data_IF_371339717896
#
_entry.id   IF_371339717896
#
_cell.length_a   1.000
_cell.length_b   1.000
_cell.length_c   1.000
_cell.angle_alpha   90.00
_cell.angle_beta   90.00
_cell.angle_gamma   90.00
#
_symmetry.space_group_name_H-M   'P 1'
#
loop_
_entity.id
_entity.type
_entity.pdbx_description
1 polymer ?
#
# COMPACT_ATOMS: atom_id res chain seq x y z
N UNK A 1 -34.77 -18.70 -1.38
CA UNK A 1 -34.44 -17.64 -2.48
C UNK A 1 -32.30 -18.44 -1.27
N UNK A 2 -32.37 -17.12 -0.89
CA UNK A 2 -31.08 -16.80 0.23
C UNK A 2 -30.66 -18.55 0.67
N UNK A 3 -31.80 -19.16 1.63
CA UNK A 3 -31.37 -20.77 2.21
C UNK A 3 -31.00 -21.78 1.00
N UNK A 4 -31.85 -21.80 0.10
CA UNK A 4 -32.00 -21.89 -1.38
C UNK A 4 -30.81 -21.95 -1.96
N UNK A 5 -29.54 -21.05 -1.81
CA UNK A 5 -28.26 -20.66 -2.03
C UNK A 5 -27.73 -21.23 -1.79
N UNK A 6 -27.76 -21.62 -0.12
CA UNK A 6 -26.98 -22.39 0.70
C UNK A 6 -27.03 -23.74 0.56
N UNK A 7 -28.24 -24.49 0.34
CA UNK A 7 -28.59 -25.77 -0.13
C UNK A 7 -27.78 -25.95 -1.37
N UNK A 8 -27.73 -25.28 -2.35
CA UNK A 8 -26.89 -26.02 -3.38
C UNK A 8 -25.64 -25.11 -3.20
N UNK A 9 -24.82 -24.72 -2.59
CA UNK A 9 -23.41 -24.42 -2.31
C UNK A 9 -22.47 -24.87 -1.30
N UNK A 10 -21.43 -24.62 -1.14
CA UNK A 10 -20.61 -25.23 -0.23
C UNK A 10 -19.93 -24.12 0.23
N UNK A 11 -19.95 -23.73 1.98
CA UNK A 11 -19.77 -22.61 2.52
C UNK A 11 -17.80 -22.95 2.23
N UNK A 12 -17.13 -21.94 2.05
CA UNK A 12 -16.11 -21.54 1.55
C UNK A 12 -14.80 -21.48 3.20
N UNK A 13 -15.90 -21.10 4.34
CA UNK A 13 -15.23 -21.30 5.12
C UNK A 13 -16.45 -21.16 6.39
N UNK A 14 -16.28 -22.31 7.54
CA UNK A 14 -17.42 -22.40 7.98
C UNK A 14 -16.44 -22.48 9.85
N UNK A 15 -17.40 -21.90 10.65
CA UNK A 15 -16.96 -21.34 12.26
C UNK A 15 -18.14 -21.53 12.97
N UNK A 16 -18.05 -21.35 14.20
CA UNK A 16 -19.39 -21.64 15.12
C UNK A 16 -20.08 -20.18 14.92
N UNK A 17 -19.41 -19.29 14.12
CA UNK A 17 -20.23 -17.89 14.52
C UNK A 17 -20.76 -17.82 12.96
N UNK A 18 -20.09 -18.21 11.92
CA UNK A 18 -20.36 -17.43 10.31
C UNK A 18 -20.47 -19.00 9.35
N UNK A 19 -20.98 -18.61 8.43
CA UNK A 19 -20.63 -19.50 7.38
C UNK A 19 -20.84 -18.92 5.95
N UNK A 20 -19.45 -18.53 5.22
CA UNK A 20 -19.14 -17.66 4.21
C UNK A 20 -18.65 -18.85 2.72
N UNK A 21 -19.93 -17.72 2.16
CA UNK A 21 -19.28 -18.54 0.53
C UNK A 21 -19.05 -17.96 -0.66
N UNK A 22 -17.80 -17.81 -1.10
CA UNK A 22 -16.99 -17.33 -1.43
C UNK A 22 -16.95 -17.10 -3.09
N UNK A 23 -17.20 -18.62 -3.25
CA UNK A 23 -17.58 -19.22 -4.87
C UNK A 23 -18.73 -19.32 -5.67
N UNK A 24 -19.58 -17.78 -5.52
CA UNK A 24 -20.53 -17.55 -6.00
C UNK A 24 -20.52 -16.66 -7.42
N UNK A 25 -21.18 -16.99 -8.41
CA UNK A 25 -20.79 -16.12 -9.81
C UNK A 25 -22.50 -15.81 -10.05
N UNK A 26 -22.57 -14.56 -10.75
CA UNK A 26 -23.26 -13.69 -11.49
C UNK A 26 -22.94 -13.54 -12.57
N UNK A 27 -23.29 -14.65 -13.29
CA UNK A 27 -22.91 -14.52 -15.18
C UNK A 27 -23.73 -13.35 -15.78
N UNK A 28 -22.79 -12.42 -16.79
CA UNK A 28 -23.23 -11.11 -17.14
C UNK A 28 -22.95 -11.12 -18.52
N UNK A 29 -23.81 -10.99 -19.27
CA UNK A 29 -23.61 -11.04 -21.17
C UNK A 29 -23.12 -9.38 -21.25
N UNK A 30 -22.09 -9.76 -21.73
CA UNK A 30 -21.43 -8.51 -22.73
C UNK A 30 -21.00 -9.07 -23.99
N UNK A 31 -20.06 -8.53 -24.54
CA UNK A 31 -19.65 -8.88 -26.47
C UNK A 31 -19.10 -10.67 -25.47
N UNK A 32 -18.82 -11.10 -24.44
CA UNK A 32 -18.77 -12.48 -24.01
C UNK A 32 -19.61 -12.21 -22.67
N UNK A 33 -19.74 -14.03 -22.15
CA UNK A 33 -20.08 -14.00 -21.08
C UNK A 33 -19.01 -13.71 -19.93
N UNK A 34 -19.79 -13.12 -19.04
CA UNK A 34 -18.33 -12.59 -17.67
C UNK A 34 -18.91 -13.15 -16.21
N UNK A 35 -17.73 -13.75 -15.61
CA UNK A 35 -18.56 -13.82 -14.21
C UNK A 35 -17.97 -13.05 -13.37
N UNK A 36 -18.99 -12.53 -12.31
CA UNK A 36 -18.86 -11.84 -11.59
C UNK A 36 -19.13 -12.18 -9.61
N UNK A 37 -17.91 -12.24 -9.19
CA UNK A 37 -17.69 -12.85 -8.12
C UNK A 37 -19.30 -12.26 -7.21
N UNK A 38 -19.84 -12.93 -5.89
CA UNK A 38 -20.72 -12.86 -5.10
C UNK A 38 -20.27 -13.39 -3.97
N UNK A 39 -20.67 -12.90 -2.57
CA UNK A 39 -20.17 -13.50 -1.81
C UNK A 39 -21.47 -13.49 -0.76
N UNK A 40 -21.95 -14.48 -0.33
CA UNK A 40 -23.18 -15.13 0.95
C UNK A 40 -22.32 -15.37 2.12
N UNK A 41 -22.68 -14.54 3.01
CA UNK A 41 -22.19 -14.56 4.54
C UNK A 41 -23.41 -14.98 5.19
N UNK A 42 -23.47 -16.07 5.93
CA UNK A 42 -24.76 -16.00 6.92
C UNK A 42 -23.90 -16.23 8.35
N UNK A 43 -24.83 -14.94 9.23
CA UNK A 43 -24.23 -15.69 10.91
C UNK A 43 -25.18 -16.04 11.52
N UNK A 44 -24.84 -16.98 12.30
CA UNK A 44 -25.71 -18.24 13.18
C UNK A 44 -26.23 -17.13 14.45
N UNK A 45 -25.12 -16.68 14.88
CA UNK A 45 -26.27 -16.28 16.11
C UNK A 45 -27.16 -15.18 16.05
N UNK A 46 -27.02 -13.90 14.86
CA UNK A 46 -28.05 -13.61 14.65
C UNK A 46 -29.48 -13.65 13.43
N UNK A 47 -29.08 -14.79 12.92
CA UNK A 47 -29.90 -15.25 11.56
C UNK A 47 -29.98 -14.88 10.46
N UNK A 48 -28.79 -13.49 10.23
CA UNK A 48 -28.60 -12.23 9.27
C UNK A 48 -27.54 -13.00 8.17
N UNK A 49 -28.39 -12.95 7.47
CA UNK A 49 -27.94 -13.22 5.58
C UNK A 49 -26.84 -12.12 5.08
N UNK A 50 -25.72 -11.93 4.47
CA UNK A 50 -25.19 -10.61 3.93
C UNK A 50 -25.14 -11.41 2.94
N UNK A 51 -25.32 -10.33 1.58
CA UNK A 51 -24.89 -10.10 -0.14
C UNK A 51 -23.82 -9.41 -0.04
N UNK A 52 -22.41 -9.44 -0.59
CA UNK A 52 -21.79 -8.77 -0.99
C UNK A 52 -21.72 -9.08 -2.68
N UNK A 53 -21.53 -8.08 -3.36
CA UNK A 53 -21.39 -7.89 -4.85
C UNK A 53 -20.18 -6.62 -4.94
N UNK A 54 -19.07 -6.65 -5.16
CA UNK A 54 -17.94 -5.37 -5.35
C UNK A 54 -18.31 -4.82 -4.00
N UNK A 55 -18.35 -3.29 -3.77
CA UNK A 55 -18.67 -2.30 -3.19
C UNK A 55 -19.68 -2.63 -2.03
N UNK A 56 -20.72 -3.39 -3.21
CA UNK A 56 -22.46 -3.21 -2.44
C UNK A 56 -22.85 -4.31 -1.38
N UNK A 57 -23.28 -3.76 -0.26
CA UNK A 57 -23.98 -4.86 0.82
C UNK A 57 -25.11 -5.02 1.02
N UNK A 58 -25.69 -5.95 0.96
CA UNK A 58 -27.01 -5.91 1.35
C UNK A 58 -27.44 -7.19 2.36
N UNK A 59 -28.40 -6.86 3.52
CA UNK A 59 -28.40 -7.64 4.52
C UNK A 59 -29.73 -8.11 4.41
N UNK A 60 -30.13 -9.47 5.10
CA UNK A 60 -31.58 -9.80 4.91
C UNK A 60 -31.63 -10.74 6.17
N UNK A 61 -32.64 -10.25 7.09
CA UNK A 61 -32.80 -11.10 8.20
C UNK A 61 -33.93 -12.23 8.09
N UNK A 62 -33.48 -13.82 8.52
CA UNK A 62 -34.24 -14.65 8.87
C UNK A 62 -35.57 -14.42 8.96
N UNK A 63 -36.66 -14.66 8.72
CA UNK A 63 -38.44 -14.29 8.27
C UNK A 63 -39.03 -12.70 7.63
N UNK A 64 -38.03 -12.44 7.52
CA UNK A 64 -38.24 -10.46 6.86
C UNK A 64 -39.18 -11.10 5.67
N UNK A 65 -39.85 -10.10 5.26
CA UNK A 65 -40.55 -10.44 3.81
C UNK A 65 -40.03 -10.02 2.84
N UNK A 66 -40.18 -10.76 1.69
CA UNK A 66 -39.35 -10.36 0.35
C UNK A 66 -39.56 -9.34 0.29
N UNK A 67 -40.87 -8.25 0.23
CA UNK A 67 -41.31 -7.17 -0.30
C UNK A 67 -40.42 -5.91 0.33
N UNK A 68 -39.10 -6.38 1.76
CA UNK A 68 -38.28 -5.09 1.55
C UNK A 68 -36.75 -5.44 0.78
N UNK A 69 -36.74 -6.48 -0.54
CA UNK A 69 -35.46 -6.46 -1.24
C UNK A 69 -36.21 -6.66 -2.52
N UNK A 70 -35.48 -5.39 -3.26
CA UNK A 70 -35.79 -4.89 -4.69
C UNK A 70 -35.84 -6.25 -5.34
N UNK A 71 -36.46 -5.90 -6.78
CA UNK A 71 -37.23 -7.30 -7.61
C UNK A 71 -35.68 -6.45 -8.30
N UNK A 72 -34.88 -5.88 -8.52
CA UNK A 72 -33.48 -6.05 -8.95
C UNK A 72 -32.74 -7.36 -8.62
N UNK A 73 -32.62 -6.74 -7.31
CA UNK A 73 -31.74 -7.82 -6.37
C UNK A 73 -32.78 -9.49 -6.40
N UNK A 74 -33.52 -9.67 -6.26
CA UNK A 74 -34.11 -10.88 -5.74
C UNK A 74 -33.59 -11.25 -7.73
N UNK A 75 -33.60 -10.80 -8.81
CA UNK A 75 -33.37 -11.22 -10.12
C UNK A 75 -32.20 -11.36 -9.84
N UNK A 76 -31.09 -10.61 -9.50
CA UNK A 76 -29.40 -11.17 -9.89
C UNK A 76 -29.35 -12.44 -8.97
N UNK A 77 -30.29 -12.38 -7.68
CA UNK A 77 -30.35 -13.92 -6.27
C UNK A 77 -30.96 -14.85 -7.53
N UNK A 78 -31.69 -15.05 -8.11
CA UNK A 78 -32.18 -15.96 -8.61
C UNK A 78 -31.45 -16.36 -9.91
N UNK A 79 -30.71 -15.29 -10.91
CA UNK A 79 -29.81 -16.01 -11.36
C UNK A 79 -28.31 -16.77 -11.12
N UNK A 80 -28.16 -16.34 -10.02
CA UNK A 80 -27.25 -16.95 -9.49
C UNK A 80 -27.53 -18.39 -8.67
N UNK A 81 -28.61 -18.53 -8.14
CA UNK A 81 -29.07 -19.88 -7.83
C UNK A 81 -29.06 -20.63 -9.47
N UNK A 82 -29.92 -20.27 -9.93
CA UNK A 82 -29.97 -20.83 -11.60
C UNK A 82 -28.21 -21.33 -12.14
N UNK A 83 -27.65 -20.31 -12.14
CA UNK A 83 -26.37 -20.28 -12.17
C UNK A 83 -25.79 -21.66 -11.78
N UNK A 84 -25.28 -21.20 -10.35
CA UNK A 84 -25.25 -22.56 -9.09
C UNK A 84 -25.59 -23.82 -9.63
N UNK A 85 -26.54 -23.95 -9.45
CA UNK A 85 -27.05 -25.43 -10.43
C UNK A 85 -26.93 -25.72 -11.58
N UNK A 86 -26.55 -25.16 -12.46
CA UNK A 86 -26.05 -25.38 -13.74
C UNK A 86 -24.89 -25.87 -13.49
N UNK A 87 -23.59 -24.99 -12.80
CA UNK A 87 -22.13 -25.31 -12.13
C UNK A 87 -21.78 -26.95 -11.37
N UNK A 88 -23.30 -27.31 -10.52
CA UNK A 88 -22.98 -28.37 -9.69
C UNK A 88 -23.29 -29.57 -10.63
N UNK A 89 -23.55 -29.67 -11.84
CA UNK A 89 -24.60 -30.17 -12.76
C UNK A 89 -23.07 -30.60 -13.79
N UNK A 90 -22.52 -29.23 -14.32
CA UNK A 90 -22.24 -29.24 -15.72
C UNK A 90 -20.77 -28.82 -15.57
N UNK A 91 -20.01 -28.26 -15.00
CA UNK A 91 -18.75 -27.34 -14.61
C UNK A 91 -18.27 -27.42 -13.28
N UNK A 92 -16.65 -27.56 -13.82
CA UNK A 92 -15.92 -27.69 -12.33
C UNK A 92 -15.07 -26.75 -12.01
N UNK A 93 -15.22 -25.82 -13.16
CA UNK A 93 -14.32 -24.50 -12.87
C UNK A 93 -14.43 -23.42 -13.66
N UNK A 94 -14.21 -22.20 -13.24
CA UNK A 94 -14.42 -21.25 -14.01
C UNK A 94 -13.10 -20.57 -14.44
N UNK A 95 -12.80 -20.76 -15.69
CA UNK A 95 -11.24 -20.21 -15.62
C UNK A 95 -11.22 -18.82 -15.23
N UNK A 96 -9.86 -18.16 -14.94
CA UNK A 96 -9.64 -16.73 -14.44
C UNK A 96 -10.39 -15.83 -15.57
N UNK A 97 -9.42 -16.19 -16.86
CA UNK A 97 -10.08 -15.71 -18.32
C UNK A 97 -11.80 -15.33 -18.45
N UNK A 98 -12.70 -15.58 -17.85
CA UNK A 98 -13.26 -15.53 -17.70
C UNK A 98 -14.49 -14.51 -16.85
N UNK A 99 -13.71 -14.54 -15.48
CA UNK A 99 -13.94 -13.96 -14.46
C UNK A 99 -14.04 -12.01 -14.92
N UNK A 100 -14.62 -11.39 -14.57
CA UNK A 100 -15.06 -9.70 -15.11
C UNK A 100 -13.48 -9.08 -14.34
N UNK A 101 -12.66 -8.44 -15.22
CA UNK A 101 -11.15 -8.13 -14.78
C UNK A 101 -11.34 -7.36 -14.03
N UNK A 102 -12.05 -6.32 -13.33
CA UNK A 102 -12.84 -6.09 -11.98
C UNK A 102 -12.25 -6.81 -10.97
N UNK A 103 -12.38 -7.64 -10.99
CA UNK A 103 -11.99 -8.93 -9.80
C UNK A 103 -11.01 -9.78 -10.41
N UNK A 104 -10.23 -9.49 -11.21
CA UNK A 104 -9.22 -10.15 -10.87
C UNK A 104 -7.82 -9.49 -10.55
N UNK A 105 -7.10 -10.17 -9.39
CA UNK A 105 -5.49 -9.63 -9.37
C UNK A 105 -4.83 -9.57 -10.57
N UNK A 106 -3.97 -8.75 -10.39
CA UNK A 106 -2.72 -8.73 -11.45
C UNK A 106 -2.06 -7.45 -11.38
N UNK A 107 -0.61 -6.63 -11.86
CA UNK A 107 -0.15 -5.91 -12.07
C UNK A 107 0.18 -5.52 -12.79
N UNK A 108 0.12 -3.79 -13.33
CA UNK A 108 0.57 -2.75 -14.08
C UNK A 108 2.16 -2.17 -13.69
N UNK A 109 2.44 -1.64 -14.39
CA UNK A 109 3.11 -0.43 -14.39
C UNK A 109 2.91 0.96 -14.32
N UNK A 110 3.18 1.56 -13.60
CA UNK A 110 2.70 3.22 -12.76
C UNK A 110 2.59 3.76 -14.14
N UNK A 111 3.63 3.79 -15.00
CA UNK A 111 3.36 4.66 -16.13
C UNK A 111 1.89 4.46 -17.00
N UNK A 112 1.15 3.63 -16.88
CA UNK A 112 -0.14 3.43 -17.83
C UNK A 112 -1.13 3.76 -16.61
N UNK A 113 -1.04 4.41 -15.82
CA UNK A 113 -1.82 4.48 -14.37
C UNK A 113 -1.80 6.50 -14.35
N UNK A 114 -0.44 6.62 -13.47
CA UNK A 114 -0.08 8.26 -13.69
C UNK A 114 0.35 8.55 -14.89
N UNK A 115 -0.44 10.39 -14.68
CA UNK A 115 0.07 11.28 -15.52
C UNK A 115 1.45 11.79 -15.57
N UNK A 116 1.78 12.38 -14.03
CA UNK A 116 2.45 13.25 -13.87
C UNK A 116 3.81 12.35 -13.49
N UNK A 117 5.18 12.06 -14.43
CA UNK A 117 6.16 11.07 -14.40
C UNK A 117 7.51 12.28 -14.59
N UNK A 118 8.25 11.86 -14.01
CA UNK A 118 9.80 11.95 -14.23
C UNK A 118 10.59 11.55 -15.27
N UNK A 119 11.21 12.06 -16.42
CA UNK A 119 11.75 11.57 -17.05
C UNK A 119 12.98 10.83 -16.70
N UNK A 120 13.53 9.72 -17.36
CA UNK A 120 14.06 8.73 -17.57
C UNK A 120 15.64 9.34 -17.14
N UNK A 121 15.72 10.54 -18.05
CA UNK A 121 16.85 11.20 -17.94
C UNK A 121 17.41 11.92 -16.55
N UNK A 122 16.51 12.28 -16.27
CA UNK A 122 16.84 12.67 -14.71
C UNK A 122 16.71 12.11 -13.90
N UNK A 123 15.84 10.89 -13.67
CA UNK A 123 16.35 9.71 -12.93
C UNK A 123 17.68 9.31 -13.10
N UNK A 124 18.17 8.90 -14.19
CA UNK A 124 19.58 8.38 -14.24
C UNK A 124 20.98 9.30 -13.82
N UNK A 125 20.31 10.84 -14.18
CA UNK A 125 21.42 11.67 -13.81
C UNK A 125 21.39 11.81 -12.81
N UNK A 126 20.31 12.12 -11.37
CA UNK A 126 20.64 12.02 -10.26
C UNK A 126 20.99 10.50 -9.98
N UNK A 127 20.56 9.64 -10.08
CA UNK A 127 21.04 8.07 -9.77
C UNK A 127 22.87 8.34 -9.99
N UNK A 128 23.09 8.86 -10.84
CA UNK A 128 24.83 9.06 -11.22
C UNK A 128 25.25 10.18 -10.10
N UNK A 129 24.55 11.22 -10.35
CA UNK A 129 24.87 11.80 -8.79
C UNK A 129 25.24 11.20 -8.04
N UNK A 130 24.32 10.35 -6.89
CA UNK A 130 24.04 10.01 -5.85
C UNK A 130 24.72 8.99 -5.79
N UNK A 131 25.30 7.91 -7.00
CA UNK A 131 26.51 6.83 -6.82
C UNK A 131 27.71 7.76 -6.76
N UNK A 132 28.24 8.93 -7.37
CA UNK A 132 29.37 9.98 -7.06
C UNK A 132 29.57 10.29 -5.89
N UNK A 133 28.04 11.11 -4.86
CA UNK A 133 27.94 11.10 -3.73
C UNK A 133 28.58 10.14 -2.58
N UNK A 134 28.68 8.94 -3.03
CA UNK A 134 28.60 7.59 -1.88
C UNK A 134 30.13 7.35 -1.74
N UNK A 135 30.80 8.28 -2.99
CA UNK A 135 32.75 8.15 -2.29
C UNK A 135 32.99 8.97 -1.39
N UNK A 136 31.78 9.91 -1.20
CA UNK A 136 31.83 11.65 0.24
C UNK A 136 32.19 10.52 1.04
N UNK A 137 32.55 10.85 2.70
CA UNK A 137 32.29 10.39 3.95
C UNK A 137 32.89 11.92 4.81
N UNK A 138 32.14 11.90 6.00
CA UNK A 138 32.72 12.31 7.12
C UNK A 138 34.25 11.86 7.72
N UNK A 139 34.91 13.10 8.12
CA UNK A 139 35.87 12.68 8.40
C UNK A 139 35.82 11.83 9.98
N UNK A 140 34.56 12.24 11.05
CA UNK A 140 33.83 11.81 11.77
C UNK A 140 32.75 11.64 11.84
N UNK A 141 32.21 10.55 12.55
CA UNK A 141 30.73 10.31 12.96
C UNK A 141 30.04 11.05 13.98
N UNK A 142 31.19 11.52 14.74
CA UNK A 142 30.89 12.28 15.48
C UNK A 142 30.93 13.48 15.69
N UNK A 143 29.03 14.02 15.56
CA UNK A 143 28.75 15.37 15.19
C UNK A 143 28.26 15.92 16.42
N UNK A 144 28.52 17.29 16.03
CA UNK A 144 27.60 18.29 16.79
C UNK A 144 25.81 18.34 16.54
N UNK A 145 25.05 18.43 17.61
CA UNK A 145 23.59 18.88 16.94
C UNK A 145 23.41 20.06 15.97
N UNK A 146 24.48 20.92 16.08
CA UNK A 146 24.53 22.31 14.83
C UNK A 146 24.59 21.49 13.75
N UNK A 147 25.29 20.20 13.53
CA UNK A 147 25.88 19.90 12.59
C UNK A 147 24.50 19.27 11.53
N UNK A 148 23.64 18.28 12.53
CA UNK A 148 22.85 17.50 12.13
C UNK A 148 21.70 18.57 11.67
N UNK A 149 21.18 19.53 12.72
CA UNK A 149 20.54 20.40 12.73
C UNK A 149 21.02 21.16 11.07
N UNK A 150 21.90 21.58 11.09
CA UNK A 150 22.34 21.71 9.66
C UNK A 150 21.56 21.34 8.24
N UNK A 151 22.60 19.97 8.04
CA UNK A 151 21.56 19.20 7.22
C UNK A 151 20.46 19.33 7.45
N UNK A 152 18.75 19.25 8.63
CA UNK A 152 17.90 19.09 8.38
C UNK A 152 17.26 19.99 7.74
N UNK A 153 18.41 21.34 8.03
CA UNK A 153 17.75 22.81 7.67
C UNK A 153 18.08 22.71 5.86
N UNK A 154 18.81 22.02 5.19
CA UNK A 154 18.79 21.43 3.70
C UNK A 154 17.60 21.33 3.37
N UNK A 155 17.09 19.79 4.32
CA UNK A 155 16.22 19.42 3.94
C UNK A 155 15.06 20.16 4.04
N UNK A 156 14.69 20.90 4.87
CA UNK A 156 13.79 21.93 4.77
C UNK A 156 13.79 23.07 3.30
N UNK A 157 14.53 23.55 3.18
CA UNK A 157 15.13 24.68 2.25
C UNK A 157 14.58 23.95 0.97
N UNK A 158 15.01 22.65 0.83
CA UNK A 158 14.68 21.56 -0.38
C UNK A 158 13.32 21.37 -0.88
N UNK A 159 12.38 21.24 0.36
CA UNK A 159 11.29 21.52 0.18
C UNK A 159 10.46 22.49 0.46
N UNK A 160 10.62 23.84 -0.16
CA UNK A 160 10.36 24.74 0.24
C UNK A 160 9.51 25.25 1.44
N UNK A 161 10.36 24.72 3.02
CA UNK A 161 9.75 25.26 3.29
C UNK A 161 10.69 26.63 4.29
N UNK A 162 9.80 27.22 4.96
CA UNK A 162 10.32 28.40 5.26
C UNK A 162 10.74 28.08 6.91
N UNK A 163 12.47 28.68 6.53
CA UNK A 163 13.74 28.78 7.54
C UNK A 163 13.81 29.97 7.80
N UNK A 164 14.18 30.19 9.23
CA UNK A 164 13.70 31.21 9.95
C UNK A 164 15.86 30.90 10.44
N UNK A 165 16.43 30.81 10.52
CA UNK A 165 17.81 30.29 10.97
C UNK A 165 17.81 29.94 12.46
N UNK A 166 17.06 30.06 13.14
CA UNK A 166 16.76 28.98 14.90
C UNK A 166 16.63 27.77 14.01
N UNK A 167 17.87 26.78 14.34
CA UNK A 167 18.19 25.43 14.08
C UNK A 167 16.79 24.51 14.57
N UNK A 168 16.74 24.93 15.89
CA UNK A 168 15.85 24.23 16.90
C UNK A 168 14.23 24.76 16.85
N UNK A 169 14.11 25.77 16.23
CA UNK A 169 12.66 26.29 15.88
C UNK A 169 12.10 26.12 14.76
N UNK A 170 13.54 25.97 13.55
CA UNK A 170 13.02 25.72 12.77
C UNK A 170 12.78 23.64 12.71
N UNK A 171 13.26 23.35 12.89
CA UNK A 171 13.11 21.47 13.70
C UNK A 171 11.43 21.50 14.32
N UNK A 172 11.28 22.51 15.34
CA UNK A 172 10.44 21.87 16.22
C UNK A 172 9.22 22.25 15.25
N UNK A 173 8.99 22.77 14.21
CA UNK A 173 8.17 23.34 13.27
C UNK A 173 7.28 22.06 12.13
N UNK A 174 8.48 21.49 11.92
CA UNK A 174 8.73 20.65 10.70
C UNK A 174 8.64 18.85 11.19
N UNK A 175 9.93 18.88 12.13
CA UNK A 175 9.41 17.41 12.52
C UNK A 175 8.31 16.72 12.88
N UNK A 176 8.82 15.57 13.39
CA UNK A 176 7.71 14.88 14.28
C UNK A 176 8.10 15.42 15.69
N UNK A 177 6.75 16.01 16.40
CA UNK A 177 7.26 16.34 17.90
C UNK A 177 7.84 15.32 18.96
N UNK A 178 7.98 14.16 19.05
CA UNK A 178 8.67 13.34 19.83
C UNK A 178 9.96 13.51 19.83
N UNK A 179 10.94 14.62 20.11
CA UNK A 179 11.89 14.63 19.97
C UNK A 179 13.30 14.00 21.35
N UNK A 180 12.57 13.77 21.77
CA UNK A 180 12.89 12.64 23.42
C UNK A 180 14.50 13.20 23.65
N UNK A 181 14.26 14.40 23.58
CA UNK A 181 15.52 15.08 24.06
C UNK A 181 16.80 16.21 23.53
N UNK A 182 16.30 15.39 22.20
CA UNK A 182 17.27 16.03 21.20
C UNK A 182 17.50 17.32 21.57
N UNK A 183 16.20 18.28 21.04
CA UNK A 183 16.00 19.43 21.17
C UNK A 183 16.82 20.22 22.74
N UNK A 184 16.80 19.87 23.96
CA UNK A 184 17.61 19.95 24.79
C UNK A 184 18.90 20.06 24.74
N UNK A 185 19.64 19.44 23.90
CA UNK A 185 21.17 18.87 24.04
C UNK A 185 21.87 20.82 23.60
N UNK A 186 23.23 20.84 24.14
CA UNK A 186 23.81 21.56 24.01
C UNK A 186 24.24 21.64 22.33
N UNK A 187 24.07 23.28 21.31
CA UNK A 187 24.54 22.55 20.39
C UNK A 187 25.60 22.55 19.66
N UNK A 188 26.55 23.31 20.36
CA UNK A 188 28.17 23.25 19.92
C UNK A 188 28.68 22.05 20.89
N UNK A 189 28.03 21.22 21.21
CA UNK A 189 28.80 19.74 22.48
C UNK A 189 28.76 18.80 21.36
N UNK A 190 29.96 18.15 20.88
CA UNK A 190 29.65 16.58 20.21
C UNK A 190 29.59 15.48 21.17
N UNK A 191 30.18 15.79 22.36
CA UNK A 191 30.07 14.31 23.58
C UNK A 191 28.42 14.22 23.83
N UNK A 192 28.14 15.68 24.29
CA UNK A 192 26.43 15.28 24.31
C UNK A 192 25.78 14.71 23.18
N UNK A 193 25.99 15.00 22.31
CA UNK A 193 24.91 14.55 20.73
C UNK A 193 25.54 13.02 20.93
N UNK A 194 26.73 12.92 21.18
CA UNK A 194 27.49 11.80 20.83
C UNK A 194 26.63 10.60 21.91
N UNK A 195 26.75 10.31 22.82
CA UNK A 195 26.18 10.18 24.09
C UNK A 195 24.39 9.70 24.40
N UNK A 196 23.87 11.39 23.81
CA UNK A 196 22.92 10.94 23.83
C UNK A 196 22.10 10.04 22.50
N UNK A 197 22.83 9.85 21.56
CA UNK A 197 22.21 9.12 20.33
C UNK A 197 22.54 7.34 20.40
N UNK A 198 23.48 7.37 21.72
CA UNK A 198 23.90 5.81 22.11
C UNK A 198 23.33 5.21 23.50
N UNK A 199 22.76 6.03 24.00
CA UNK A 199 22.06 5.80 25.42
C UNK A 199 20.90 5.32 25.27
N UNK A 200 20.12 5.00 24.17
CA UNK A 200 18.86 4.15 23.78
C UNK A 200 17.82 4.78 24.68
N UNK A 201 17.94 6.50 25.00
CA UNK A 201 16.78 7.33 25.62
C UNK A 201 15.72 7.08 24.32
N UNK A 202 15.88 7.42 23.28
CA UNK A 202 15.51 7.76 22.04
C UNK A 202 14.90 6.64 21.62
N UNK A 203 14.61 5.03 22.25
CA UNK A 203 13.90 4.20 21.78
C UNK A 203 12.21 4.43 22.37
N UNK A 204 11.52 4.18 21.21
CA UNK A 204 9.73 4.50 21.47
C UNK A 204 9.53 6.40 20.38
N UNK A 205 10.49 6.78 20.29
CA UNK A 205 10.52 8.08 20.21
C UNK A 205 11.01 8.12 18.45
N UNK A 206 10.67 9.36 17.57
CA UNK A 206 10.43 9.69 16.52
C UNK A 206 12.24 11.24 16.50
N UNK A 207 13.24 11.27 16.70
CA UNK A 207 13.50 12.28 16.84
C UNK A 207 14.26 12.41 15.32
N UNK A 208 14.33 11.48 14.63
CA UNK A 208 15.01 11.92 13.22
C UNK A 208 13.97 11.59 12.12
N UNK A 209 12.53 11.60 12.10
CA UNK A 209 11.45 11.92 11.32
C UNK A 209 11.03 13.68 11.49
N UNK A 210 12.49 14.18 10.54
CA UNK A 210 12.96 15.22 10.26
C UNK A 210 11.40 16.23 9.69
N UNK A 211 10.93 15.35 8.93
CA UNK A 211 9.49 15.48 8.76
C UNK A 211 8.48 14.97 8.80
N UNK A 212 7.39 15.32 9.68
CA UNK A 212 6.23 14.41 10.35
C UNK A 212 6.05 14.58 9.02
N UNK A 213 5.05 12.61 9.59
CA UNK A 213 4.40 11.75 8.44
C UNK A 213 3.06 11.80 8.82
N UNK A 214 2.23 11.43 8.53
CA UNK A 214 0.73 10.78 8.89
C UNK A 214 0.81 9.90 9.67
N UNK A 215 -0.96 9.63 10.32
CA UNK A 215 -1.18 8.83 10.94
C UNK A 215 -0.62 7.09 10.91
N UNK A 216 -0.20 6.54 9.55
CA UNK A 216 -0.45 5.48 9.27
C UNK A 216 0.92 5.46 8.63
N UNK A 217 1.60 6.57 8.50
CA UNK A 217 3.44 6.63 7.79
C UNK A 217 4.12 7.15 8.27
N UNK A 218 5.47 7.61 8.39
CA UNK A 218 6.27 8.42 8.92
C UNK A 218 6.62 8.70 7.59
N UNK A 219 7.01 10.12 7.92
CA UNK A 219 7.70 10.98 6.60
C UNK A 219 8.87 10.78 6.36
N UNK A 220 9.95 11.84 6.24
CA UNK A 220 11.06 11.98 6.08
C UNK A 220 11.93 11.75 7.00
N UNK A 221 12.64 10.88 7.17
CA UNK A 221 13.81 10.43 8.22
C UNK A 221 15.00 10.81 7.82
N UNK A 222 15.82 11.23 8.44
CA UNK A 222 17.65 11.81 8.68
C UNK A 222 17.97 10.93 9.53
N UNK A 223 18.96 10.05 10.13
CA UNK A 223 19.74 9.56 11.04
C UNK A 223 21.19 10.18 11.04
N UNK A 224 21.82 10.30 11.52
CA UNK A 224 23.01 11.11 11.75
C UNK A 224 24.11 9.93 11.32
N UNK A 225 25.20 10.39 10.93
CA UNK A 225 26.21 9.88 10.33
C UNK A 225 26.75 8.31 11.00
N UNK A 226 26.58 6.95 10.41
CA UNK A 226 26.91 6.31 10.83
C UNK A 226 28.70 5.72 10.65
N UNK A 227 29.40 4.57 10.94
CA UNK A 227 30.46 4.53 11.17
C UNK A 227 31.44 4.68 9.64
N UNK A 228 30.36 4.61 8.84
CA UNK A 228 31.04 5.33 7.94
C UNK A 228 31.11 6.43 7.16
N UNK A 229 30.77 7.33 7.78
CA UNK A 229 30.67 8.64 7.92
C UNK A 229 29.57 9.24 7.43
N UNK A 230 28.57 8.47 6.66
CA UNK A 230 27.36 9.24 6.09
C UNK A 230 26.15 9.11 6.91
N UNK A 231 25.41 9.92 6.52
CA UNK A 231 24.02 9.83 6.89
C UNK A 231 22.90 9.52 6.49
N UNK A 232 21.97 8.61 6.86
CA UNK A 232 20.90 7.90 6.21
C UNK A 232 19.66 8.47 5.77
N UNK A 233 19.40 8.77 4.84
CA UNK A 233 17.96 9.24 4.68
C UNK A 233 17.10 8.27 4.50
N UNK A 234 15.67 8.16 4.65
CA UNK A 234 14.79 7.31 4.76
C UNK A 234 13.21 7.64 4.39
N UNK A 235 12.50 6.93 4.11
CA UNK A 235 11.01 7.88 3.88
C UNK A 235 9.99 6.72 4.08
N UNK A 236 9.03 6.95 4.90
CA UNK A 236 7.77 6.37 4.28
C UNK A 236 6.93 6.40 2.99
N UNK A 237 5.43 6.71 2.85
CA UNK A 237 5.29 6.80 1.48
C UNK A 237 5.44 8.28 0.32
N UNK A 238 6.19 9.12 1.11
CA UNK A 238 6.67 10.60 0.76
C UNK A 238 7.58 10.41 -0.32
N UNK A 239 7.03 9.66 -1.11
CA UNK A 239 8.09 9.39 -2.63
C UNK A 239 8.68 10.83 -3.28
N UNK A 240 7.99 11.99 -3.69
CA UNK A 240 8.59 13.25 -3.96
C UNK A 240 9.06 14.05 -3.29
N UNK A 241 9.04 14.04 -1.99
CA UNK A 241 9.50 14.81 -0.42
C UNK A 241 10.82 14.57 -0.75
N UNK A 242 11.05 12.91 -0.28
CA UNK A 242 12.46 12.62 -0.72
C UNK A 242 13.15 12.87 -1.42
N UNK A 243 12.80 12.94 -2.66
CA UNK A 243 13.74 12.81 -3.87
C UNK A 243 14.10 14.47 -4.24
N UNK A 244 13.12 15.30 -3.64
CA UNK A 244 13.91 16.58 -3.11
C UNK A 244 14.84 16.46 -1.90
N UNK A 245 14.46 16.43 -1.19
CA UNK A 245 15.41 16.06 0.01
C UNK A 245 16.96 15.53 -0.57
N UNK A 246 17.23 14.59 -1.52
CA UNK A 246 18.04 13.72 -2.23
C UNK A 246 18.70 15.57 -3.27
N UNK A 247 18.19 16.19 -3.55
CA UNK A 247 18.36 16.84 -4.81
C UNK A 247 19.68 17.68 -3.73
N UNK A 248 18.45 18.20 -2.33
CA UNK A 248 19.08 19.10 -1.71
C UNK A 248 20.59 18.80 -1.03
N UNK A 249 20.59 17.90 -0.60
CA UNK A 249 21.43 16.49 -0.14
C UNK A 249 22.87 17.03 -0.83
N UNK A 250 22.67 16.26 -2.19
CA UNK A 250 23.46 16.48 -3.42
C UNK A 250 24.20 17.52 -3.41
N UNK A 251 23.37 18.91 -3.59
CA UNK A 251 23.35 20.41 -4.12
C UNK A 251 24.63 21.20 -3.00
N UNK A 252 24.56 20.35 -1.98
CA UNK A 252 25.06 20.98 -0.86
C UNK A 252 26.80 20.07 -0.58
N UNK A 253 26.55 18.92 -1.51
CA UNK A 253 27.58 17.77 -1.00
C UNK A 253 27.83 17.63 0.00
N UNK A 254 26.67 16.88 1.13
CA UNK A 254 26.16 16.13 2.55
C UNK A 254 26.68 14.98 1.61
N UNK A 255 27.65 13.72 2.61
CA UNK A 255 27.59 12.20 2.81
C UNK A 255 26.57 12.18 2.86
N UNK A 256 26.43 11.27 2.12
CA UNK A 256 24.86 10.32 3.00
C UNK A 256 24.48 9.37 1.65
N UNK A 257 23.93 8.10 2.81
CA UNK A 257 23.12 6.94 2.01
C UNK A 257 21.67 7.37 1.73
N UNK A 258 21.04 6.91 0.69
CA UNK A 258 19.66 6.97 0.75
C UNK A 258 19.37 5.48 0.38
N UNK A 259 19.00 4.51 0.64
CA UNK A 259 18.71 2.97 0.30
C UNK A 259 17.78 2.85 -0.27
N UNK A 260 16.79 3.86 -0.29
CA UNK A 260 14.92 3.58 -1.04
C UNK A 260 15.18 4.33 -2.46
N UNK A 261 16.21 4.67 -2.44
CA UNK A 261 16.47 6.29 -3.65
C UNK A 261 15.79 5.33 -5.27
N UNK A 262 16.42 4.23 -5.46
CA UNK A 262 16.51 3.30 -6.64
C UNK A 262 14.99 2.94 -6.67
N UNK A 263 14.20 2.86 -5.54
CA UNK A 263 13.12 2.09 -5.68
C UNK A 263 11.89 3.57 -5.75
N UNK A 264 12.35 4.36 -5.22
CA UNK A 264 11.69 5.92 -5.48
C UNK A 264 11.66 6.45 -7.01
N UNK A 265 13.14 6.19 -7.51
CA UNK A 265 13.16 6.51 -8.92
C UNK A 265 12.03 5.56 -9.67
N UNK A 266 11.95 4.84 -9.75
CA UNK A 266 11.11 3.85 -10.49
C UNK A 266 9.67 4.33 -10.59
N UNK A 267 9.38 4.20 -9.38
CA UNK A 267 8.06 4.97 -8.72
C UNK A 267 7.95 5.96 -9.63
N UNK A 268 8.87 7.13 -9.32
CA UNK A 268 8.36 8.04 -9.94
C UNK A 268 8.41 8.47 -11.66
N UNK A 269 9.30 7.40 -11.95
CA UNK A 269 9.27 7.26 -13.92
C UNK A 269 7.59 6.52 -13.96
N UNK A 270 7.26 6.01 -13.38
CA UNK A 270 6.85 4.82 -13.43
C UNK A 270 6.93 3.76 -14.11
N UNK A 271 8.11 3.01 -13.78
CA UNK A 271 8.95 2.14 -13.97
C UNK A 271 8.55 0.76 -12.97
N UNK A 272 7.97 1.50 -11.76
CA UNK A 272 7.69 0.21 -10.84
C UNK A 272 6.35 0.09 -11.10
N UNK A 273 6.29 -1.38 -10.80
CA UNK A 273 5.17 -2.06 -10.76
C UNK A 273 3.87 -2.07 -9.47
N UNK A 274 2.71 -1.85 -9.98
CA UNK A 274 1.78 -2.00 -8.82
C UNK A 274 0.65 -2.69 -9.14
N UNK A 275 0.35 -3.29 -7.70
CA UNK A 275 -1.11 -4.50 -8.01
C UNK A 275 -2.51 -3.75 -8.60
N UNK A 276 -3.02 -4.41 -9.36
CA UNK A 276 -4.46 -4.23 -9.70
C UNK A 276 -5.35 -4.78 -8.74
N UNK A 277 -6.39 -4.11 -8.85
CA UNK A 277 -7.56 -4.29 -7.35
C UNK A 277 -7.23 -5.26 -6.55
N UNK A 278 -5.61 -4.86 -5.89
CA UNK A 278 -5.67 -5.25 -4.60
C UNK A 278 -4.83 -3.86 -4.03
N UNK A 279 -4.10 -4.61 -2.57
CA UNK A 279 -3.43 -3.46 -2.18
C UNK A 279 -1.98 -3.39 -2.32
N UNK A 280 -0.73 -2.36 -2.47
CA UNK A 280 0.33 -2.77 -2.87
C UNK A 280 1.03 -2.68 -1.15
N UNK A 281 2.65 -2.64 -1.44
CA UNK A 281 3.15 -2.66 0.00
C UNK A 281 4.62 -1.81 0.05
N UNK A 282 5.26 -1.76 0.51
CA UNK A 282 6.34 -0.78 0.75
C UNK A 282 5.82 0.67 0.70
N UNK A 283 6.84 1.52 0.35
CA UNK A 283 6.52 2.98 -0.35
C UNK A 283 5.37 3.33 -0.51
N UNK A 284 4.42 2.14 -1.60
CA UNK A 284 3.01 2.40 -2.83
C UNK A 284 1.85 1.80 -1.34
N UNK A 285 2.19 1.54 -0.21
CA UNK A 285 1.12 1.02 0.73
C UNK A 285 -0.15 1.17 0.45
N UNK A 286 -0.30 2.65 0.38
CA UNK A 286 -1.59 3.26 0.45
C UNK A 286 -2.46 3.31 -1.01
N UNK A 287 -1.01 2.88 -1.94
CA UNK A 287 -1.87 3.00 -3.52
C UNK A 287 -2.53 1.59 -3.54
N UNK A 288 -3.93 2.12 -3.97
CA UNK A 288 -5.02 0.75 -4.36
C UNK A 288 -5.00 1.51 -6.21
N UNK A 289 -5.08 0.40 -7.02
CA UNK A 289 -4.98 0.95 -8.55
C UNK A 289 -6.07 -0.12 -8.51
N UNK A 290 -7.27 0.49 -8.70
CA UNK A 290 -8.98 -0.42 -9.79
C UNK A 290 -8.31 -0.47 -11.26
N UNK A 291 -8.77 -1.55 -11.77
CA UNK A 291 -8.76 -1.76 -12.83
C UNK A 291 -8.82 -0.80 -14.15
N UNK A 292 -9.99 -0.12 -13.43
CA UNK A 292 -11.00 1.34 -14.29
C UNK A 292 -9.65 2.78 -14.24
N UNK A 293 -8.74 2.38 -13.35
CA UNK A 293 -8.04 3.55 -13.46
C UNK A 293 -6.84 3.59 -14.02
N UNK A 294 -6.71 2.06 -14.92
CA UNK A 294 -5.57 1.49 -15.97
C UNK A 294 -5.77 2.12 -17.22
N UNK A 295 -5.14 3.23 -18.12
CA UNK A 295 -5.03 3.48 -19.08
C UNK A 295 -5.02 2.68 -19.93
N UNK A 296 -4.03 1.85 -20.07
CA UNK A 296 -3.61 1.05 -20.87
C UNK A 296 -4.32 -0.61 -20.29
N UNK A 297 -5.23 -1.11 -20.68
CA UNK A 297 -5.64 -2.31 -20.43
C UNK A 297 -4.95 -3.34 -20.92
N UNK A 298 -4.23 -3.38 -21.90
CA UNK A 298 -3.69 -4.76 -22.39
C UNK A 298 -2.37 -4.94 -21.60
N UNK A 299 -2.03 -3.73 -20.93
CA UNK A 299 -0.78 -3.92 -20.16
C UNK A 299 -0.39 -4.48 -18.83
N UNK A 300 -2.14 -5.07 -18.22
CA UNK A 300 -2.22 -5.69 -17.20
C UNK A 300 -1.81 -7.09 -17.41
N UNK A 301 -0.50 -7.17 -16.65
CA UNK A 301 0.13 -8.98 -16.33
C UNK A 301 -0.89 -9.29 -14.68
N UNK A 302 -2.21 -10.28 -15.62
CA UNK A 302 -3.07 -10.99 -14.96
C UNK A 302 -2.78 -11.85 -13.95
N UNK A 303 -3.01 -12.20 -12.72
CA UNK A 303 -1.96 -13.60 -11.96
C UNK A 303 -2.36 -14.40 -12.75
N UNK A 304 -1.66 -15.87 -12.68
CA UNK A 304 -2.43 -17.03 -13.43
C UNK A 304 -2.75 -18.11 -11.86
N UNK A 305 -4.02 -18.18 -12.32
CA UNK A 305 -4.65 -19.46 -11.57
C UNK A 305 -5.54 -19.85 -13.10
N UNK A 306 -5.18 -21.54 -12.48
CA UNK A 306 -6.63 -22.01 -12.70
C UNK A 306 -7.81 -22.34 -12.92
N UNK A 307 -8.28 -21.31 -12.36
CA UNK A 307 -9.79 -20.72 -12.14
C UNK A 307 -10.34 -20.91 -10.63
N UNK A 308 -11.56 -20.64 -10.51
CA UNK A 308 -12.28 -20.76 -9.28
C UNK A 308 -13.09 -22.13 -9.48
N UNK A 309 -12.43 -23.12 -8.41
CA UNK A 309 -12.97 -24.52 -8.31
C UNK A 309 -14.38 -24.53 -7.49
N UNK A 310 -15.84 -24.82 -8.68
CA UNK A 310 -16.45 -24.81 -8.25
C UNK A 310 -17.15 -25.96 -7.05
N UNK A 311 -16.36 -27.09 -7.34
CA UNK A 311 -17.10 -28.89 -7.14
C UNK A 311 -16.51 -29.11 -5.96
N UNK A 312 -17.43 -29.52 -5.30
CA UNK A 312 -17.44 -30.28 -3.24
C UNK A 312 -16.58 -31.09 -3.68
N UNK A 313 -15.63 -32.01 -4.51
CA UNK A 313 -14.83 -32.71 -3.72
C UNK A 313 -13.05 -32.33 -3.65
N UNK A 314 -12.92 -31.06 -4.08
CA UNK A 314 -11.72 -30.73 -3.78
C UNK A 314 -11.16 -29.94 -2.74
N UNK A 315 -11.91 -29.41 -1.69
CA UNK A 315 -12.44 -28.42 -0.96
C UNK A 315 -11.98 -29.64 0.19
N UNK A 316 -12.48 -30.97 0.55
CA UNK A 316 -12.70 -31.62 1.19
C UNK A 316 -11.16 -32.40 1.64
N UNK A 317 -10.42 -32.65 0.67
CA UNK A 317 -9.44 -33.47 0.04
C UNK A 317 -7.72 -32.58 1.33
N UNK A 318 -8.09 -30.74 1.06
CA UNK A 318 -6.78 -29.87 1.86
C UNK A 318 -7.84 -29.84 3.63
N UNK A 319 -8.64 -30.18 3.53
CA UNK A 319 -9.07 -30.27 5.17
C UNK A 319 -8.69 -31.52 6.35
N UNK A 320 -8.59 -32.55 5.15
CA UNK A 320 -7.88 -33.80 6.18
C UNK A 320 -6.33 -33.79 6.02
#
# INVERSE_FOLDING_TARGET
MLREMEEITYPSLESDYVKLYANLFFPVKGKRIWFVPLTLTYFKETGEYEIRIDHSTFRANKGEEQSHISDQLKRVIKRVIDFAKLCNCFMEYIPTEHVHPLYRRGRVKLKYVWDKLMPISEAKELWRKYKENLKNRLESNKIMLRDYLTVVSIIYKSLGKKVTGDLKEDYKRYADFRDCGLLDLPLDDRDAFYRWYHDDEWVGCHPFEVVAGGLISAGILLFPPDEDGRYTLSVGSYVDDYVKSVKGLLQFKVPFSAPLLHKALKILTGEEYVKVNDYNEGLLNFVYVNYYDVKRKSKVEWEQSDGVCLKRKYLQSKQS
#
